data_IF_814743318532
#
_entry.id   IF_814743318532
#
_cell.length_a   1.000
_cell.length_b   1.000
_cell.length_c   1.000
_cell.angle_alpha   90.00
_cell.angle_beta   90.00
_cell.angle_gamma   90.00
#
_symmetry.space_group_name_H-M   'P 1'
#
loop_
_entity.id
_entity.type
_entity.pdbx_description
1 polymer ?
#
# COMPACT_ATOMS: atom_id res chain seq x y z
N UNK A 1 -9.31 -2.28 -13.31
CA UNK A 1 -7.73 -1.95 -13.22
C UNK A 1 -7.63 -3.45 -13.10
N UNK A 2 -6.79 -4.12 -13.68
CA UNK A 2 -7.13 -5.66 -13.61
C UNK A 2 -4.95 -6.07 -13.03
N UNK A 3 -5.43 -6.90 -12.24
CA UNK A 3 -4.10 -7.36 -11.46
C UNK A 3 -3.86 -6.71 -10.22
N UNK A 4 -4.19 -7.53 -9.28
CA UNK A 4 -3.60 -7.32 -7.92
C UNK A 4 -2.83 -6.24 -7.23
N UNK A 5 -2.66 -5.15 -7.85
CA UNK A 5 -2.02 -4.13 -7.21
C UNK A 5 -3.38 -3.12 -6.16
N UNK A 6 -3.24 -2.80 -5.20
CA UNK A 6 -4.05 -1.74 -4.96
C UNK A 6 -3.61 -0.41 -4.70
N UNK A 7 -4.74 0.51 -4.96
CA UNK A 7 -4.39 2.23 -5.23
C UNK A 7 -5.07 2.94 -3.94
N UNK A 8 -3.94 3.00 -3.16
CA UNK A 8 -4.05 3.77 -1.93
C UNK A 8 -4.53 6.06 -2.23
N UNK A 9 -5.90 5.62 -1.55
CA UNK A 9 -6.01 7.39 -1.95
C UNK A 9 -5.95 7.86 -0.82
N UNK A 10 -5.86 9.19 -0.69
CA UNK A 10 -5.81 10.25 0.54
C UNK A 10 -6.73 10.96 0.47
N UNK A 11 -7.77 11.47 1.61
CA UNK A 11 -8.38 12.38 1.41
C UNK A 11 -8.36 13.60 1.09
N UNK A 12 -7.05 13.99 1.57
CA UNK A 12 -6.58 15.23 1.36
C UNK A 12 -6.54 15.53 -0.36
N UNK A 13 -6.22 15.07 -0.82
CA UNK A 13 -5.75 14.58 -2.55
C UNK A 13 -6.64 14.82 -3.44
N UNK A 14 -8.14 13.51 -2.70
CA UNK A 14 -9.44 13.02 -2.92
C UNK A 14 -10.13 14.61 -3.23
N UNK A 15 -10.05 15.26 -2.07
CA UNK A 15 -11.10 16.38 -1.74
C UNK A 15 -9.99 17.30 -2.61
N UNK A 16 -9.09 17.98 -2.45
CA UNK A 16 -8.21 18.52 -3.78
C UNK A 16 -8.73 18.58 -5.05
N UNK A 17 -8.77 17.65 -5.55
CA UNK A 17 -9.13 16.77 -6.61
C UNK A 17 -10.35 17.30 -6.88
N UNK A 18 -11.48 17.04 -6.06
CA UNK A 18 -13.07 17.42 -6.27
C UNK A 18 -13.18 18.96 -6.42
N UNK A 19 -12.48 19.39 -5.22
CA UNK A 19 -12.55 21.10 -5.02
C UNK A 19 -11.86 21.38 -6.54
N UNK A 20 -11.15 21.32 -7.03
CA UNK A 20 -10.30 22.03 -8.34
C UNK A 20 -11.93 21.63 -9.65
N UNK A 21 -12.07 20.44 -9.81
CA UNK A 21 -12.77 20.28 -10.67
C UNK A 21 -14.24 20.80 -10.48
N UNK A 22 -14.48 21.84 -9.73
CA UNK A 22 -16.02 22.66 -9.15
C UNK A 22 -15.23 23.87 -9.32
N UNK A 23 -13.90 24.45 -9.55
CA UNK A 23 -13.54 25.58 -9.79
C UNK A 23 -13.89 26.16 -11.71
N UNK A 24 -14.58 27.29 -11.41
CA UNK A 24 -15.23 27.38 -12.80
C UNK A 24 -14.14 28.89 -13.02
N UNK A 25 -13.22 29.07 -12.40
CA UNK A 25 -11.75 30.14 -12.92
C UNK A 25 -10.79 28.68 -13.60
N UNK A 26 -10.94 27.69 -13.69
CA UNK A 26 -9.87 26.56 -14.03
C UNK A 26 -10.63 25.79 -15.41
N UNK A 27 -12.17 25.87 -15.24
CA UNK A 27 -12.28 25.14 -16.11
C UNK A 27 -13.70 25.58 -17.51
N UNK A 28 -13.59 25.61 -18.33
CA UNK A 28 -14.76 26.20 -19.25
C UNK A 28 -16.65 25.73 -18.50
N UNK A 29 -16.14 24.72 -18.39
CA UNK A 29 -17.34 23.94 -17.57
C UNK A 29 -17.16 23.05 -16.74
N UNK A 30 -17.46 23.75 -15.52
CA UNK A 30 -16.99 23.25 -14.16
C UNK A 30 -17.65 21.79 -13.51
N UNK A 31 -17.78 21.12 -12.71
CA UNK A 31 -18.17 20.30 -12.36
C UNK A 31 -19.00 20.62 -11.13
N UNK A 32 -20.73 20.19 -11.18
CA UNK A 32 -21.51 20.47 -9.69
C UNK A 32 -20.46 19.68 -8.90
N UNK A 33 -20.74 20.00 -7.64
CA UNK A 33 -20.85 19.30 -6.58
C UNK A 33 -20.92 17.79 -6.20
N UNK A 34 -22.30 17.78 -6.96
CA UNK A 34 -23.02 16.54 -6.97
C UNK A 34 -22.09 15.42 -8.12
N UNK A 35 -21.70 16.06 -9.44
CA UNK A 35 -21.21 15.33 -10.14
C UNK A 35 -19.49 14.84 -9.78
N UNK A 36 -19.06 15.94 -9.12
CA UNK A 36 -17.43 15.70 -8.39
C UNK A 36 -17.69 14.74 -7.68
N UNK A 37 -18.91 14.57 -6.35
CA UNK A 37 -18.99 13.14 -5.46
C UNK A 37 -19.12 12.01 -5.96
N UNK A 38 -19.91 12.46 -7.32
CA UNK A 38 -20.53 10.81 -8.05
C UNK A 38 -19.05 10.07 -8.70
N UNK A 39 -18.22 11.41 -9.22
CA UNK A 39 -16.70 10.65 -10.20
C UNK A 39 -16.05 10.18 -8.51
N UNK A 40 -15.90 10.99 -7.26
CA UNK A 40 -15.30 10.64 -6.16
C UNK A 40 -15.67 8.82 -6.25
N UNK A 41 -16.78 8.74 -6.06
CA UNK A 41 -17.35 7.65 -5.59
C UNK A 41 -17.03 6.40 -6.72
N UNK A 42 -17.47 6.56 -7.93
CA UNK A 42 -16.83 5.73 -8.77
C UNK A 42 -15.52 5.57 -8.87
N UNK A 43 -14.31 6.17 -8.33
CA UNK A 43 -13.03 6.07 -7.96
C UNK A 43 -12.98 4.81 -6.98
N UNK A 44 -13.52 4.89 -5.64
CA UNK A 44 -13.87 4.87 -4.33
C UNK A 44 -14.29 3.33 -4.77
N UNK A 45 -15.35 2.78 -5.55
CA UNK A 45 -15.93 1.86 -5.84
C UNK A 45 -15.31 0.75 -6.97
N UNK A 46 -13.99 1.14 -7.52
CA UNK A 46 -13.23 0.49 -8.13
C UNK A 46 -12.31 -0.77 -7.61
N UNK A 47 -12.58 -2.23 -7.79
CA UNK A 47 -11.42 -3.01 -7.47
C UNK A 47 -10.22 -2.73 -6.98
N UNK A 48 -9.58 -2.80 -5.21
CA UNK A 48 -8.50 -2.52 -5.28
C UNK A 48 -8.22 -1.03 -4.79
N UNK A 49 -9.37 0.02 -4.75
CA UNK A 49 -9.23 1.05 -4.20
C UNK A 49 -9.68 1.16 -2.46
N UNK A 50 -8.85 1.20 -1.70
CA UNK A 50 -8.65 1.92 -0.44
C UNK A 50 -8.18 3.14 -0.04
N UNK A 51 -8.64 3.81 1.04
CA UNK A 51 -8.33 4.69 1.93
C UNK A 51 -7.34 4.68 2.77
N UNK A 52 -5.82 5.38 2.25
CA UNK A 52 -4.96 5.25 3.13
C UNK A 52 -5.65 6.07 4.36
N UNK A 53 -5.36 5.48 5.76
CA UNK A 53 -5.58 6.51 6.87
C UNK A 53 -4.20 6.53 7.64
N UNK A 54 -3.50 7.84 7.76
CA UNK A 54 -2.32 8.02 8.81
C UNK A 54 -2.48 7.10 10.16
N UNK A 55 -0.98 6.66 10.07
CA UNK A 55 -1.14 5.88 11.58
C UNK A 55 -0.67 6.76 12.98
N UNK A 56 -0.65 6.15 13.63
CA UNK A 56 -0.77 6.83 15.14
C UNK A 56 0.49 8.35 15.49
N UNK A 57 1.19 7.36 14.63
CA UNK A 57 2.82 8.42 14.50
C UNK A 57 3.20 9.10 13.47
N UNK A 58 2.12 9.27 12.39
CA UNK A 58 2.22 10.29 11.56
C UNK A 58 2.60 11.42 11.32
N UNK A 59 2.29 12.25 12.51
CA UNK A 59 2.81 13.40 12.72
C UNK A 59 4.30 13.88 12.93
N UNK A 60 4.93 12.59 13.73
CA UNK A 60 5.85 12.83 13.92
C UNK A 60 6.72 12.58 12.26
N UNK A 61 6.64 11.14 11.78
CA UNK A 61 6.72 11.08 9.93
C UNK A 61 6.98 12.23 9.68
N UNK A 62 5.85 13.44 9.50
CA UNK A 62 5.73 14.26 8.94
C UNK A 62 6.52 14.77 9.54
N UNK A 63 6.88 15.70 10.66
CA UNK A 63 7.89 16.43 10.95
C UNK A 63 9.35 16.02 11.02
N UNK A 64 10.10 15.10 10.98
CA UNK A 64 10.77 14.57 10.34
C UNK A 64 11.48 14.75 8.50
N UNK A 65 10.02 14.39 7.46
CA UNK A 65 10.41 14.78 6.74
C UNK A 65 10.52 16.30 6.17
N UNK A 66 9.44 17.21 7.14
CA UNK A 66 10.01 18.25 6.44
C UNK A 66 11.21 19.11 7.46
N UNK A 67 11.98 18.06 8.57
CA UNK A 67 13.44 18.51 9.00
C UNK A 67 14.73 18.12 7.81
N UNK A 68 13.89 17.07 7.28
CA UNK A 68 15.16 16.38 6.05
C UNK A 68 15.32 17.30 4.87
N UNK A 69 14.30 17.47 4.16
CA UNK A 69 13.89 18.00 3.26
C UNK A 69 14.31 19.72 3.34
N UNK A 70 14.57 20.00 4.95
CA UNK A 70 14.65 21.25 4.68
C UNK A 70 13.65 22.33 3.62
N UNK A 71 12.71 22.14 3.43
CA UNK A 71 11.48 22.57 2.76
C UNK A 71 10.46 23.50 3.45
N UNK A 72 10.96 24.52 3.40
CA UNK A 72 9.74 25.48 3.84
C UNK A 72 8.31 25.70 3.21
N UNK A 73 7.46 24.61 3.95
CA UNK A 73 5.86 24.81 3.65
C UNK A 73 5.17 24.16 2.86
N UNK A 74 5.93 22.83 2.40
CA UNK A 74 5.22 22.04 1.71
C UNK A 74 4.43 21.00 2.57
N UNK A 75 3.69 21.35 2.96
CA UNK A 75 2.90 20.17 4.37
C UNK A 75 2.36 18.88 3.52
N UNK A 76 1.46 19.17 2.78
CA UNK A 76 1.08 18.21 1.92
C UNK A 76 1.73 17.66 0.81
N UNK A 77 3.05 17.86 0.98
CA UNK A 77 4.32 16.65 -0.16
C UNK A 77 4.79 15.93 1.28
N UNK A 78 4.74 16.91 2.34
CA UNK A 78 5.53 15.62 3.08
C UNK A 78 4.41 15.06 4.20
N UNK A 79 3.24 15.39 4.13
CA UNK A 79 1.74 14.57 4.35
C UNK A 79 2.09 13.23 3.58
N UNK A 80 2.04 13.29 2.01
CA UNK A 80 1.76 12.42 1.30
C UNK A 80 3.08 11.35 1.04
N UNK A 81 4.86 12.17 1.58
CA UNK A 81 5.09 11.22 1.43
C UNK A 81 5.55 10.13 2.62
N UNK A 82 4.75 10.51 3.68
CA UNK A 82 5.01 9.86 4.98
C UNK A 82 3.67 8.96 4.46
N UNK A 83 2.90 9.02 3.74
CA UNK A 83 1.90 8.16 3.87
C UNK A 83 2.45 6.89 2.77
N UNK A 84 3.01 7.76 1.80
CA UNK A 84 3.59 6.64 0.87
C UNK A 84 4.82 5.58 1.74
N UNK A 85 5.76 6.22 2.10
CA UNK A 85 6.40 5.83 3.67
C UNK A 85 5.76 4.46 4.24
N UNK A 86 4.47 4.71 5.26
CA UNK A 86 3.52 3.89 5.50
C UNK A 86 3.21 2.53 4.47
N UNK A 87 2.75 3.52 3.45
CA UNK A 87 2.20 2.16 2.33
C UNK A 87 2.96 1.42 2.05
N UNK A 88 4.48 1.39 1.69
CA UNK A 88 5.30 0.62 0.84
C UNK A 88 5.41 -0.41 2.38
N UNK A 89 5.53 -0.16 3.11
CA UNK A 89 5.53 -1.06 4.39
C UNK A 89 4.58 -1.96 5.08
N UNK A 90 3.61 -1.33 4.75
CA UNK A 90 1.88 -2.72 4.38
C UNK A 90 2.33 -3.67 3.55
N UNK A 91 2.52 -2.98 2.24
CA UNK A 91 2.78 -3.77 1.14
C UNK A 91 3.73 -4.62 1.19
N UNK A 92 4.75 -4.32 1.73
CA UNK A 92 6.02 -5.27 2.19
C UNK A 92 5.51 -6.82 2.91
N UNK A 93 4.34 -6.66 4.14
CA UNK A 93 3.94 -7.24 4.97
C UNK A 93 2.84 -8.16 4.49
N UNK A 94 2.18 -8.07 3.30
CA UNK A 94 1.01 -8.12 2.47
C UNK A 94 1.00 -9.88 2.51
N UNK A 95 0.20 -10.61 3.21
CA UNK A 95 0.25 -12.47 2.41
C UNK A 95 0.08 -12.80 1.26
N UNK A 96 -0.53 -11.91 0.12
CA UNK A 96 -0.16 -12.25 -1.18
C UNK A 96 0.71 -11.84 -1.66
N UNK A 97 2.49 -11.68 -1.38
CA UNK A 97 3.42 -11.01 -1.62
C UNK A 97 4.35 -12.80 -0.96
N UNK A 98 4.31 -13.03 -0.48
CA UNK A 98 4.65 -14.57 0.60
C UNK A 98 3.86 -15.62 -0.17
N UNK A 99 3.54 -15.89 -1.05
CA UNK A 99 2.42 -16.59 -1.45
C UNK A 99 3.31 -17.68 -2.56
N UNK A 100 4.40 -17.63 -3.08
CA UNK A 100 5.58 -18.37 -3.65
C UNK A 100 6.19 -19.20 -2.79
N UNK A 101 6.58 -18.95 -1.42
CA UNK A 101 7.53 -19.47 -0.94
C UNK A 101 6.87 -20.59 0.08
N UNK A 102 5.64 -21.04 -0.43
CA UNK A 102 5.19 -22.42 0.75
C UNK A 102 5.12 -23.52 0.28
N UNK A 103 5.60 -23.45 -1.02
CA UNK A 103 5.58 -24.77 -2.13
C UNK A 103 7.10 -25.54 -1.70
N UNK A 104 8.44 -25.06 -1.38
CA UNK A 104 9.96 -25.74 -1.34
C UNK A 104 10.35 -25.94 0.06
N UNK A 105 9.67 -25.84 1.10
CA UNK A 105 10.22 -26.71 2.18
C UNK A 105 9.06 -27.92 2.75
N UNK A 106 8.23 -28.43 2.29
CA UNK A 106 7.71 -29.86 2.16
C UNK A 106 8.46 -30.95 1.68
N UNK A 107 8.85 -30.63 0.73
CA UNK A 107 9.68 -31.51 0.16
C UNK A 107 11.11 -32.24 0.81
N UNK A 108 11.73 -31.13 1.65
CA UNK A 108 13.05 -31.88 2.37
C UNK A 108 12.96 -33.02 3.03
N UNK A 109 11.55 -32.71 4.31
CA UNK A 109 11.20 -33.50 5.28
C UNK A 109 10.87 -35.05 5.32
N UNK A 110 10.63 -35.36 4.31
CA UNK A 110 9.41 -36.46 3.32
C UNK A 110 11.18 -37.86 3.19
N UNK A 111 12.23 -37.37 3.21
CA UNK A 111 13.45 -38.41 3.09
C UNK A 111 14.28 -38.54 3.72
N UNK A 112 14.67 -39.05 5.32
CA UNK A 112 15.34 -39.48 5.49
C UNK A 112 14.98 -40.34 6.95
N UNK A 113 13.83 -41.20 6.57
CA UNK A 113 14.08 -42.59 8.07
C UNK A 113 14.21 -43.81 6.78
N UNK A 114 15.24 -44.63 7.21
CA UNK A 114 15.37 -46.01 7.36
C UNK A 114 16.54 -46.05 7.21
N UNK A 115 17.15 -46.50 8.56
CA UNK A 115 17.37 -47.87 9.18
C UNK A 115 19.28 -48.54 9.09
N UNK A 116 19.79 -48.52 9.67
CA UNK A 116 20.99 -49.55 9.55
C UNK A 116 20.54 -50.48 10.86
N UNK A 117 20.65 -51.92 10.42
CA UNK A 117 20.66 -52.84 11.19
C UNK A 117 21.98 -54.59 10.76
N UNK A 118 22.85 -54.48 10.91
CA UNK A 118 23.72 -55.71 11.22
C UNK A 118 24.14 -56.77 10.46
N UNK A 119 25.37 -56.58 10.14
CA UNK A 119 26.05 -58.37 9.93
C UNK A 119 27.51 -58.00 10.63
N UNK A 120 27.20 -59.23 11.61
CA UNK A 120 28.76 -59.49 11.92
C UNK A 120 29.15 -61.05 11.51
N UNK A 121 30.12 -60.56 11.11
CA UNK A 121 30.93 -61.83 10.60
C UNK A 121 31.46 -62.88 11.88
N UNK A 122 31.59 -63.92 11.78
CA UNK A 122 32.16 -64.79 12.43
C UNK A 122 33.57 -65.25 12.28
N UNK A 123 34.16 -65.71 13.36
CA UNK A 123 35.63 -66.39 13.65
C UNK A 123 36.64 -65.24 13.84
#
# INVERSE_FOLDING_TARGET
>A
MAGGTSVLFDWTVVLACARLSTMARLFDNPLSAAQAADQVRAWLEQPGAEIIRPAVDHLHRVAELLTEARTRGNLNDAHLAALSLQARLTQAFSPLVLTPLRRTVRSRVSGSVDRPARSRPSS
#
